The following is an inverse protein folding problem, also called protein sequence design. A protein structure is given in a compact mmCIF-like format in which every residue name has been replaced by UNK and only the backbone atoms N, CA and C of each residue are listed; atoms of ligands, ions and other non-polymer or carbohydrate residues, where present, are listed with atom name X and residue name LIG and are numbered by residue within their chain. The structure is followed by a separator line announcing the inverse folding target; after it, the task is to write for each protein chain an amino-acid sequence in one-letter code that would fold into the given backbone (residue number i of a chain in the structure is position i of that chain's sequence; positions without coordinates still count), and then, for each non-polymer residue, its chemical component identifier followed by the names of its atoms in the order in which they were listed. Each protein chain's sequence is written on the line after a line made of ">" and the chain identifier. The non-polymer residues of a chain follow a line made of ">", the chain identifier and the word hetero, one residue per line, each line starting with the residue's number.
data_IF_450024605075
#
_entry.id   IF_450024605075
#
_cell.length_a   1.000
_cell.length_b   1.000
_cell.length_c   1.000
_cell.angle_alpha   90.00
_cell.angle_beta   90.00
_cell.angle_gamma   90.00
#
_symmetry.space_group_name_H-M   'P 1'
#
loop_
_entity.id
_entity.type
_entity.pdbx_description
1 polymer ?
#
# COMPACT_ATOMS: atom_id res chain seq x y z
N UNK A 1 1.42 43.07 -26.02
CA UNK A 1 1.00 43.70 -26.60
C UNK A 1 0.21 42.43 -27.87
N UNK A 2 -1.02 42.55 -28.13
CA UNK A 2 -2.27 41.73 -29.30
C UNK A 2 -1.21 41.67 -30.43
N UNK A 3 -1.74 40.86 -31.59
CA UNK A 3 -2.40 41.09 -32.80
C UNK A 3 -0.97 39.98 -33.50
N UNK A 4 -1.87 38.44 -33.66
CA UNK A 4 -2.73 38.03 -34.94
C UNK A 4 -2.88 38.77 -36.11
N UNK A 5 -2.46 38.15 -37.27
CA UNK A 5 -3.10 38.24 -38.42
C UNK A 5 -2.84 36.91 -39.16
N UNK A 6 -3.70 36.09 -39.69
CA UNK A 6 -4.68 36.43 -41.13
C UNK A 6 -4.02 36.33 -42.40
N UNK A 7 -3.67 35.42 -43.52
CA UNK A 7 -4.62 34.45 -43.95
C UNK A 7 -4.27 34.25 -45.41
N UNK A 8 -4.64 32.76 -45.90
CA UNK A 8 -4.54 32.48 -47.14
C UNK A 8 -4.60 33.37 -48.77
N UNK A 9 -3.89 32.30 -49.68
CA UNK A 9 -5.02 31.99 -50.57
C UNK A 9 -4.09 31.38 -51.70
N UNK A 10 -4.37 30.63 -52.53
CA UNK A 10 -3.54 29.32 -53.11
C UNK A 10 -4.96 28.51 -54.26
N UNK A 11 -6.04 28.43 -54.78
CA UNK A 11 -6.70 27.65 -55.70
C UNK A 11 -6.22 27.80 -56.63
N UNK A 12 -6.10 26.40 -57.46
CA UNK A 12 -5.06 25.97 -58.99
C UNK A 12 -6.11 24.66 -59.16
N UNK A 13 -7.42 25.05 -60.29
CA UNK A 13 -8.10 24.10 -60.95
C UNK A 13 -7.09 23.50 -62.53
N UNK A 14 -7.68 22.62 -62.72
CA UNK A 14 -8.82 21.52 -63.34
C UNK A 14 -8.10 20.87 -64.56
N UNK A 15 -9.34 19.70 -64.62
CA UNK A 15 -9.16 18.15 -66.25
C UNK A 15 -8.12 17.72 -66.10
N UNK A 16 -8.23 16.62 -66.29
CA UNK A 16 -9.70 16.34 -67.04
C UNK A 16 -9.93 14.39 -67.12
N UNK A 17 -11.28 13.93 -67.04
CA UNK A 17 -11.77 12.32 -67.70
C UNK A 17 -11.35 11.64 -68.09
N UNK A 18 -11.24 10.27 -67.66
CA UNK A 18 -11.37 9.11 -67.88
C UNK A 18 -12.41 7.86 -67.29
N UNK A 19 -13.66 7.94 -67.54
CA UNK A 19 -15.05 7.07 -67.16
C UNK A 19 -14.32 5.85 -67.98
N UNK A 20 -14.00 4.90 -66.83
CA UNK A 20 -14.17 3.60 -67.75
C UNK A 20 -15.18 2.49 -66.87
N UNK A 21 -16.29 2.30 -66.74
CA UNK A 21 -16.97 1.90 -65.96
C UNK A 21 -16.57 0.26 -66.30
N UNK A 22 -15.92 -0.35 -65.14
CA UNK A 22 -16.03 -1.76 -64.70
C UNK A 22 -16.80 -2.11 -63.59
N UNK A 23 -17.70 -2.74 -64.32
CA UNK A 23 -18.68 -3.33 -62.61
C UNK A 23 -18.05 -4.55 -62.07
N UNK A 24 -16.93 -4.59 -61.67
CA UNK A 24 -16.52 -5.22 -59.74
C UNK A 24 -17.54 -4.83 -58.78
N UNK A 25 -18.34 -6.15 -58.44
CA UNK A 25 -19.11 -6.15 -57.34
C UNK A 25 -17.74 -6.33 -56.65
N UNK A 26 -17.35 -4.74 -55.72
CA UNK A 26 -16.78 -4.63 -54.55
C UNK A 26 -17.59 -5.16 -53.33
N UNK A 27 -16.59 -6.23 -52.37
CA UNK A 27 -17.64 -6.26 -50.88
C UNK A 27 -17.84 -4.56 -50.77
N UNK A 28 -18.92 -4.70 -49.88
CA UNK A 28 -19.02 -4.03 -48.91
C UNK A 28 -18.10 -3.17 -47.85
N UNK A 29 -17.65 -1.67 -48.06
CA UNK A 29 -16.86 -1.53 -47.00
C UNK A 29 -17.35 -1.58 -45.91
N UNK A 30 -16.04 -3.03 -45.14
CA UNK A 30 -16.30 -3.28 -43.57
C UNK A 30 -16.23 -1.40 -42.92
N UNK A 31 -17.14 -1.35 -42.05
CA UNK A 31 -17.33 -0.41 -41.40
C UNK A 31 -16.17 -0.58 -40.24
N UNK A 32 -15.51 0.97 -39.98
CA UNK A 32 -14.30 0.93 -39.20
C UNK A 32 -14.37 0.37 -37.80
N UNK A 33 -13.41 -0.51 -37.91
CA UNK A 33 -13.84 -1.31 -36.47
C UNK A 33 -14.13 -0.44 -35.16
N UNK A 34 -15.03 -0.56 -34.50
CA UNK A 34 -15.21 -0.14 -32.86
C UNK A 34 -13.63 -0.21 -32.30
N UNK A 35 -13.18 0.79 -32.03
CA UNK A 35 -11.98 0.74 -30.89
C UNK A 35 -12.01 -0.43 -29.94
N UNK A 36 -11.47 -1.69 -30.35
CA UNK A 36 -11.36 -3.28 -29.71
C UNK A 36 -11.55 -2.75 -27.92
N UNK A 37 -12.60 -3.03 -27.38
CA UNK A 37 -12.63 -3.26 -25.51
C UNK A 37 -11.57 -3.81 -25.68
N UNK A 38 -10.74 -3.28 -24.59
CA UNK A 38 -10.19 -4.21 -24.12
C UNK A 38 -10.57 -5.13 -23.17
N UNK A 39 -9.98 -6.64 -23.20
CA UNK A 39 -9.95 -7.47 -22.15
C UNK A 39 -9.83 -7.02 -21.13
N UNK A 40 -10.68 -7.92 -19.84
CA UNK A 40 -10.23 -7.44 -18.35
C UNK A 40 -9.08 -7.79 -17.74
N UNK A 41 -8.85 -9.07 -18.67
CA UNK A 41 -7.02 -9.28 -18.21
C UNK A 41 -5.98 -8.16 -18.25
N UNK A 42 -6.54 -7.63 -20.10
CA UNK A 42 -5.53 -6.81 -20.52
C UNK A 42 -5.78 -4.88 -19.55
N UNK A 43 -6.71 -4.71 -18.84
CA UNK A 43 -7.36 -3.78 -18.14
C UNK A 43 -6.33 -3.67 -16.71
N UNK A 44 -6.42 -5.37 -16.14
CA UNK A 44 -5.55 -5.43 -15.06
C UNK A 44 -4.29 -5.60 -15.26
N UNK A 45 -3.34 -5.63 -16.34
CA UNK A 45 -2.28 -5.69 -16.45
C UNK A 45 -1.89 -4.37 -16.84
N UNK A 46 -2.67 -3.34 -17.64
CA UNK A 46 -2.52 -2.07 -17.86
C UNK A 46 -2.24 -1.45 -16.20
N UNK A 47 -3.17 -1.83 -15.12
CA UNK A 47 -3.51 -1.18 -14.24
C UNK A 47 -2.55 -1.52 -13.18
N UNK A 48 -1.90 -2.60 -13.32
CA UNK A 48 -0.56 -3.30 -12.65
C UNK A 48 0.55 -2.40 -12.98
N UNK A 49 0.83 -2.02 -14.32
CA UNK A 49 1.79 -1.59 -14.95
C UNK A 49 1.82 0.09 -14.39
N UNK A 50 0.92 0.90 -14.90
CA UNK A 50 0.53 1.87 -14.33
C UNK A 50 0.85 2.32 -12.41
N UNK A 51 0.22 1.02 -12.00
CA UNK A 51 1.05 1.32 -10.24
C UNK A 51 2.29 1.22 -9.93
N UNK A 52 2.77 0.59 -11.01
CA UNK A 52 4.43 0.15 -11.03
C UNK A 52 5.52 1.23 -11.26
N UNK A 53 4.63 2.16 -11.86
CA UNK A 53 5.31 3.31 -12.69
C UNK A 53 6.25 4.22 -11.89
N UNK A 54 7.36 4.33 -11.81
CA UNK A 54 8.19 5.02 -10.94
C UNK A 54 8.22 4.58 -9.31
N UNK A 55 7.45 3.77 -9.18
CA UNK A 55 8.07 2.82 -7.91
C UNK A 55 9.17 2.54 -6.95
N UNK A 56 9.86 1.88 -8.09
CA UNK A 56 11.10 1.29 -7.90
C UNK A 56 12.05 2.37 -7.07
N UNK A 57 12.17 3.34 -7.67
CA UNK A 57 13.30 4.58 -7.70
C UNK A 57 12.59 5.70 -6.39
N UNK A 58 11.27 5.41 -6.55
CA UNK A 58 11.05 6.11 -5.03
C UNK A 58 11.01 5.24 -3.86
N UNK A 59 11.09 4.12 -3.63
CA UNK A 59 11.08 3.19 -2.65
C UNK A 59 12.58 3.61 -2.37
N UNK A 60 13.64 3.01 -3.14
CA UNK A 60 14.86 3.50 -3.00
C UNK A 60 15.34 4.87 -1.90
N UNK A 61 14.48 5.53 -2.69
CA UNK A 61 14.60 6.99 -1.99
C UNK A 61 13.72 7.05 -0.28
N UNK A 62 12.98 5.81 -0.11
CA UNK A 62 12.25 6.37 1.14
C UNK A 62 12.63 4.87 2.48
N UNK A 63 13.84 4.15 1.97
CA UNK A 63 14.19 3.13 2.63
C UNK A 63 14.58 3.63 3.75
N UNK A 64 15.27 4.08 4.18
CA UNK A 64 15.84 4.52 5.24
C UNK A 64 14.53 5.13 5.99
N UNK A 65 13.96 5.75 5.41
CA UNK A 65 12.59 6.50 6.64
C UNK A 65 11.79 5.27 6.91
N UNK A 66 11.95 4.43 5.79
CA UNK A 66 10.98 3.32 6.67
C UNK A 66 12.02 2.45 7.74
N UNK A 67 13.04 2.14 7.74
CA UNK A 67 13.83 1.68 8.43
C UNK A 67 14.12 2.20 9.65
N UNK A 68 14.32 3.59 9.78
CA UNK A 68 14.08 4.63 11.25
C UNK A 68 12.36 4.65 11.76
N UNK A 69 11.47 4.49 10.75
CA UNK A 69 10.07 4.02 11.34
C UNK A 69 9.78 2.57 12.10
N UNK A 70 10.50 1.70 11.51
CA UNK A 70 10.65 0.59 12.50
C UNK A 70 11.30 0.27 13.19
N UNK A 71 12.64 1.17 13.51
CA UNK A 71 12.70 0.99 14.22
C UNK A 71 12.68 1.95 15.33
N UNK A 72 12.01 2.98 15.41
CA UNK A 72 11.04 3.91 16.41
C UNK A 72 10.08 3.13 16.77
N UNK A 73 9.23 1.96 16.36
CA UNK A 73 8.03 1.48 16.27
C UNK A 73 8.53 -0.02 17.56
N UNK A 74 9.34 -0.21 17.51
CA UNK A 74 10.42 -1.07 18.13
C UNK A 74 10.77 -0.74 19.51
N UNK A 75 11.31 0.40 19.48
CA UNK A 75 11.84 1.32 20.45
C UNK A 75 10.69 1.91 21.27
N UNK A 76 9.61 2.38 20.83
CA UNK A 76 8.21 2.38 21.21
C UNK A 76 7.62 1.74 22.31
N UNK A 77 7.19 0.50 21.41
CA UNK A 77 6.87 -0.91 22.14
C UNK A 77 7.96 -1.27 23.29
N UNK A 78 9.26 -1.05 23.40
CA UNK A 78 9.56 -1.30 24.35
C UNK A 78 9.52 -0.34 25.59
N UNK A 79 9.67 1.26 25.15
CA UNK A 79 8.94 2.18 26.61
C UNK A 79 7.64 1.93 26.61
N UNK A 80 6.77 1.56 26.31
CA UNK A 80 5.45 1.28 26.76
C UNK A 80 5.23 0.13 27.66
N UNK A 81 5.91 -1.02 27.46
CA UNK A 81 6.39 -2.36 28.18
C UNK A 81 6.97 -2.18 29.14
N UNK A 82 8.21 -1.51 29.06
CA UNK A 82 8.81 -0.89 30.39
C UNK A 82 8.16 0.04 31.26
N UNK A 83 7.78 1.20 30.67
CA UNK A 83 6.89 2.15 31.49
C UNK A 83 5.24 0.59 32.37
N UNK A 84 4.49 0.28 31.64
CA UNK A 84 3.54 -0.52 32.15
C UNK A 84 4.08 -1.59 33.44
N UNK A 85 5.54 -2.27 33.48
CA UNK A 85 6.16 -2.45 34.25
C UNK A 85 6.05 -1.46 35.70
N UNK A 86 6.55 -0.64 35.43
CA UNK A 86 7.00 0.64 36.62
C UNK A 86 5.84 0.41 37.05
N UNK A 87 5.02 1.16 36.12
CA UNK A 87 3.16 1.66 36.47
C UNK A 87 3.03 0.85 37.88
N UNK A 88 3.03 -0.78 37.30
CA UNK A 88 2.04 -2.25 38.12
C UNK A 88 3.33 -1.77 39.29
N UNK A 89 4.54 -1.70 39.55
CA UNK A 89 5.15 -1.61 40.70
C UNK A 89 4.36 -0.56 41.33
N UNK A 90 4.61 0.71 41.26
CA UNK A 90 4.03 1.86 41.33
C UNK A 90 2.98 1.77 42.24
N UNK A 91 1.25 1.45 41.27
CA UNK A 91 0.32 1.34 41.96
C UNK A 91 0.52 -0.10 42.79
N UNK A 92 1.30 -0.80 43.14
CA UNK A 92 1.41 -2.04 44.40
C UNK A 92 1.57 -0.91 45.76
N UNK A 93 2.58 -0.04 45.56
CA UNK A 93 3.15 0.72 46.38
C UNK A 93 2.25 1.65 47.17
N UNK A 94 1.45 1.81 45.99
CA UNK A 94 0.21 3.06 46.31
C UNK A 94 -0.58 3.01 47.27
N UNK A 95 -1.16 3.92 48.69
CA UNK A 95 -1.78 3.19 49.05
C UNK A 95 -2.85 4.12 48.50
N UNK A 96 -4.24 3.95 49.45
CA UNK A 96 -5.68 4.17 49.59
C UNK A 96 -5.44 6.10 48.40
N UNK A 97 -5.01 6.73 49.22
CA UNK A 97 -5.54 8.45 48.61
C UNK A 97 -4.19 8.51 47.57
N UNK A 98 -3.22 7.86 47.12
CA UNK A 98 -2.29 8.11 45.98
C UNK A 98 -2.62 7.12 44.74
N UNK A 99 -3.57 6.13 45.04
CA UNK A 99 -4.04 5.05 44.04
C UNK A 99 -4.23 5.83 42.85
N UNK A 100 -5.39 6.78 42.84
CA UNK A 100 -6.16 7.25 41.75
C UNK A 100 -4.67 8.25 41.27
N UNK A 101 -4.15 8.89 41.89
CA UNK A 101 -3.10 10.24 41.68
C UNK A 101 -2.01 8.84 40.78
N UNK A 102 -1.39 7.79 41.18
CA UNK A 102 -0.69 7.29 40.19
C UNK A 102 -1.15 6.78 39.44
N UNK A 103 -2.62 6.17 38.95
CA UNK A 103 -2.99 5.71 38.08
C UNK A 103 -3.35 6.88 37.00
N UNK A 104 -3.50 8.37 36.98
CA UNK A 104 -3.74 9.06 36.52
C UNK A 104 -2.04 9.25 36.12
N UNK A 105 -0.98 9.36 36.79
CA UNK A 105 0.36 9.59 36.19
C UNK A 105 0.80 8.51 35.11
N UNK A 106 0.13 7.31 35.50
CA UNK A 106 0.38 6.07 34.32
C UNK A 106 0.01 6.18 33.29
N UNK A 107 -1.20 6.59 32.98
CA UNK A 107 -2.35 6.78 31.95
C UNK A 107 -1.61 7.96 31.13
N UNK A 108 -1.50 8.90 31.82
CA UNK A 108 -0.59 10.39 30.86
C UNK A 108 0.29 9.93 30.10
N UNK A 109 1.94 9.19 30.53
CA UNK A 109 2.77 8.67 30.46
C UNK A 109 2.24 7.31 29.31
N UNK A 110 1.71 6.80 29.68
CA UNK A 110 1.47 5.94 28.17
C UNK A 110 0.57 6.37 26.88
N UNK A 111 -0.22 7.91 27.25
CA UNK A 111 -1.05 8.75 26.31
C UNK A 111 0.24 9.37 25.46
N UNK A 112 1.65 10.01 26.12
CA UNK A 112 2.15 10.53 25.85
C UNK A 112 3.08 9.46 24.98
N UNK A 113 3.44 8.87 24.82
CA UNK A 113 4.09 7.11 24.25
C UNK A 113 2.91 7.11 23.20
N UNK A 114 1.74 7.23 23.56
CA UNK A 114 1.24 6.47 22.22
C UNK A 114 0.88 8.17 20.76
N UNK A 115 1.16 9.07 21.66
CA UNK A 115 0.86 10.51 20.84
C UNK A 115 2.23 10.54 19.75
N UNK A 116 3.57 10.18 20.85
CA UNK A 116 4.44 9.78 19.79
C UNK A 116 4.53 8.92 18.90
N UNK A 117 4.31 8.24 18.56
CA UNK A 117 3.74 6.75 18.28
C UNK A 117 2.73 7.34 16.69
N UNK A 118 1.61 7.90 17.35
CA UNK A 118 0.43 8.10 16.34
C UNK A 118 1.66 9.44 15.24
N UNK A 119 2.07 10.45 16.03
CA UNK A 119 2.66 11.15 14.65
C UNK A 119 3.69 11.21 13.71
N UNK A 120 4.19 10.32 14.34
CA UNK A 120 5.52 8.88 13.46
C UNK A 120 5.43 8.34 12.28
N UNK A 121 3.96 7.51 12.68
CA UNK A 121 3.45 7.08 11.97
C UNK A 121 2.25 8.12 10.54
N UNK A 122 2.16 9.29 11.10
CA UNK A 122 1.15 10.11 10.39
C UNK A 122 2.31 10.62 9.30
N UNK A 123 3.59 10.95 10.15
CA UNK A 123 4.66 11.43 9.01
C UNK A 123 5.58 9.99 8.41
N UNK A 124 4.70 8.86 8.47
CA UNK A 124 5.58 7.61 7.83
C UNK A 124 4.30 7.52 6.57
N UNK A 125 3.05 7.47 6.81
CA UNK A 125 2.23 7.25 5.84
C UNK A 125 2.13 8.57 4.80
N UNK A 126 2.20 10.08 5.03
CA UNK A 126 3.02 11.08 4.38
C UNK A 126 4.17 11.10 2.89
N UNK A 127 4.77 9.76 3.85
CA UNK A 127 6.18 10.08 3.12
C UNK A 127 6.39 8.41 2.28
N UNK A 128 5.77 7.30 2.27
CA UNK A 128 5.68 6.11 1.78
C UNK A 128 5.25 6.23 0.18
N UNK A 129 6.13 4.99 -0.56
CA UNK A 129 5.30 5.01 -1.64
C UNK A 129 4.64 4.05 -1.85
N UNK A 130 4.35 3.54 -3.56
CA UNK A 130 3.36 2.99 -3.81
C UNK A 130 1.82 2.56 -2.93
N UNK A 131 1.43 3.52 -2.23
CA UNK A 131 0.29 3.98 -1.95
C UNK A 131 -0.60 4.39 -2.27
N UNK A 132 -1.88 4.45 -2.90
CA UNK A 132 -3.12 4.73 -3.35
C UNK A 132 -3.48 6.03 -2.65
N UNK A 133 -3.54 7.22 -3.24
CA UNK A 133 -4.03 8.59 -2.53
C UNK A 133 -5.17 8.67 -2.01
N UNK A 134 -6.07 7.76 -2.13
CA UNK A 134 -7.41 7.66 -1.19
C UNK A 134 -6.95 6.71 -0.27
N UNK A 135 -5.97 5.80 0.45
CA UNK A 135 -5.85 5.19 1.15
C UNK A 135 -4.73 5.68 1.96
N UNK A 136 -4.23 7.12 1.36
CA UNK A 136 -3.08 7.65 2.34
C UNK A 136 -4.26 8.88 3.33
N UNK A 137 -4.96 9.12 1.94
CA UNK A 137 -5.92 10.52 3.20
C UNK A 137 -6.94 9.98 4.38
N UNK A 138 -7.26 8.53 4.15
CA UNK A 138 -7.86 7.72 4.90
C UNK A 138 -7.14 7.37 6.22
N UNK A 139 -5.66 7.48 6.14
CA UNK A 139 -4.93 6.92 7.64
C UNK A 139 -4.82 8.25 8.14
N UNK A 140 -4.12 9.23 7.27
CA UNK A 140 -3.98 10.76 7.75
C UNK A 140 -5.15 11.52 8.79
N UNK A 141 -6.32 11.30 8.01
CA UNK A 141 -7.37 11.76 8.47
C UNK A 141 -7.46 11.20 9.73
N UNK A 142 -8.22 9.82 10.15
CA UNK A 142 -8.08 8.82 11.15
C UNK A 142 -6.77 9.01 12.15
N UNK A 143 -5.95 8.88 12.00
CA UNK A 143 -4.60 9.01 12.45
C UNK A 143 -4.50 11.14 13.46
N UNK A 144 -4.78 11.73 12.37
CA UNK A 144 -5.17 13.47 12.94
C UNK A 144 -6.44 12.86 13.93
N UNK A 145 -7.67 12.63 13.98
CA UNK A 145 -8.38 12.92 15.03
C UNK A 145 -8.05 12.41 16.04
N UNK A 146 -7.38 10.83 15.80
CA UNK A 146 -6.51 10.09 17.46
C UNK A 146 -5.99 11.04 18.05
N UNK A 147 -5.36 11.91 17.16
CA UNK A 147 -3.88 12.96 17.82
C UNK A 147 -4.37 14.03 18.74
N UNK A 148 -5.88 14.48 18.19
CA UNK A 148 -6.62 15.45 18.86
C UNK A 148 -7.43 14.76 19.76
N UNK A 149 -8.13 13.84 19.84
CA UNK A 149 -8.55 13.22 21.10
C UNK A 149 -7.64 12.67 22.18
N UNK A 150 -6.31 12.34 22.34
CA UNK A 150 -5.16 12.27 23.22
C UNK A 150 -4.84 13.59 23.51
N UNK A 151 -4.53 14.57 22.91
CA UNK A 151 -4.89 16.08 23.29
C UNK A 151 -5.29 16.33 24.09
N UNK A 152 -7.32 16.13 23.75
CA UNK A 152 -7.96 16.70 24.79
C UNK A 152 -8.28 15.61 25.97
N UNK A 153 -7.66 14.24 26.33
CA UNK A 153 -7.41 13.32 27.07
C UNK A 153 -6.70 14.15 28.04
N UNK A 154 -5.26 14.32 27.44
CA UNK A 154 -4.00 14.76 27.93
C UNK A 154 -4.27 16.54 28.90
N UNK A 155 -5.01 17.25 28.20
CA UNK A 155 -5.63 18.70 28.79
C UNK A 155 -6.40 18.13 29.76
N UNK A 156 -7.68 17.13 29.54
CA UNK A 156 -8.30 16.71 31.05
C UNK A 156 -7.72 16.31 31.84
N UNK A 157 -6.59 15.60 31.77
CA UNK A 157 -5.55 14.95 32.82
C UNK A 157 -5.21 16.08 33.60
N UNK A 158 -4.60 16.97 32.68
CA UNK A 158 -3.73 18.12 33.49
C UNK A 158 -4.73 19.38 34.21
N UNK A 159 -6.31 19.58 33.95
CA UNK A 159 -7.06 19.81 34.26
C UNK A 159 -7.85 19.15 35.25
N UNK A 160 -7.08 18.64 35.87
CA UNK A 160 -8.19 17.81 37.04
C UNK A 160 -9.64 17.48 36.44
N UNK A 161 -9.80 16.70 35.11
CA UNK A 161 -11.55 16.84 35.02
C UNK A 161 -11.93 15.21 35.50
N UNK A 162 -10.76 14.45 35.19
CA UNK A 162 -11.20 12.98 35.79
C UNK A 162 -11.17 12.86 37.25
N UNK A 163 -12.40 12.21 38.09
CA UNK A 163 -12.57 12.23 39.53
C UNK A 163 -12.15 10.90 39.83
N UNK A 164 -12.19 10.37 39.28
CA UNK A 164 -11.88 8.44 39.61
C UNK A 164 -11.53 7.44 38.63
N UNK A 165 -11.18 6.59 39.24
CA UNK A 165 -10.13 5.55 37.97
C UNK A 165 -11.45 5.21 37.27
N UNK A 166 -13.02 5.22 37.92
CA UNK A 166 -13.87 4.36 36.82
C UNK A 166 -14.43 5.90 35.05
N UNK A 167 -13.69 7.27 35.54
CA UNK A 167 -14.11 8.20 34.36
C UNK A 167 -12.91 7.65 33.48
N UNK A 168 -11.57 7.41 34.24
CA UNK A 168 -10.37 7.88 33.57
C UNK A 168 -10.36 6.43 32.60
N UNK A 169 -11.08 5.46 33.16
CA UNK A 169 -10.68 3.97 32.65
C UNK A 169 -11.98 3.86 31.33
N UNK A 170 -13.02 4.81 31.54
CA UNK A 170 -14.25 4.60 30.39
C UNK A 170 -12.93 5.55 29.27
N UNK A 171 -12.84 7.05 29.68
CA UNK A 171 -12.04 7.91 28.71
C UNK A 171 -10.42 7.09 27.97
N UNK A 172 -10.00 6.01 28.49
CA UNK A 172 -9.35 4.98 27.96
C UNK A 172 -9.80 4.09 26.77
N UNK A 173 -10.99 3.41 27.28
CA UNK A 173 -11.56 2.47 26.74
C UNK A 173 -12.64 3.50 25.20
N UNK A 174 -12.92 4.27 25.73
CA UNK A 174 -12.98 5.39 24.25
C UNK A 174 -12.63 5.97 23.37
N UNK A 175 -11.19 5.98 23.85
CA UNK A 175 -9.93 6.31 23.00
C UNK A 175 -9.59 5.29 22.03
N UNK A 176 -9.38 4.22 22.69
CA UNK A 176 -9.11 2.99 21.74
C UNK A 176 -9.97 2.78 20.87
N UNK A 177 -11.46 2.51 21.47
CA UNK A 177 -12.89 2.14 20.22
C UNK A 177 -13.06 2.76 19.39
N UNK A 178 -13.24 4.04 19.60
CA UNK A 178 -13.28 5.28 18.91
C UNK A 178 -12.35 5.71 17.78
N UNK A 179 -11.07 5.55 17.99
CA UNK A 179 -10.29 6.27 17.67
C UNK A 179 -8.79 5.58 17.17
N UNK A 180 -8.23 4.66 18.11
CA UNK A 180 -7.37 3.55 17.98
C UNK A 180 -7.99 2.17 17.35
N UNK A 181 -9.12 1.66 17.20
CA UNK A 181 -9.55 0.71 16.20
C UNK A 181 -9.04 1.13 14.83
N UNK A 182 -9.99 2.49 14.68
CA UNK A 182 -9.81 3.09 13.20
C UNK A 182 -8.73 3.31 12.28
N UNK A 183 -7.50 3.73 13.27
CA UNK A 183 -6.58 3.79 12.87
C UNK A 183 -5.86 2.14 12.55
N UNK A 184 -5.97 1.47 13.58
CA UNK A 184 -5.61 0.25 13.43
C UNK A 184 -5.90 -0.50 12.10
N UNK A 185 -7.75 -0.32 11.23
CA UNK A 185 -7.23 -0.71 10.63
C UNK A 185 -7.19 0.10 8.96
N UNK A 186 -6.84 1.52 8.90
CA UNK A 186 -6.79 2.34 8.18
C UNK A 186 -5.11 1.54 7.73
N UNK A 187 -4.08 1.60 9.11
CA UNK A 187 -2.82 1.26 8.95
C UNK A 187 -2.85 -0.36 8.03
N UNK A 188 -3.55 -1.30 8.38
CA UNK A 188 -3.57 -2.40 7.73
C UNK A 188 -3.75 -2.58 6.22
N UNK A 189 -4.68 -1.57 5.89
CA UNK A 189 -4.99 -1.33 4.14
C UNK A 189 -3.86 -0.91 3.74
N UNK A 190 -3.17 -0.01 4.92
CA UNK A 190 -1.92 0.89 3.69
C UNK A 190 -1.01 0.25 3.73
N UNK A 191 -0.60 -0.96 4.30
CA UNK A 191 0.06 -1.82 4.17
C UNK A 191 -0.04 -2.71 3.33
N UNK A 192 -1.39 -3.19 3.09
CA UNK A 192 -1.92 -4.07 1.90
C UNK A 192 -1.81 -3.82 0.66
N UNK A 193 -2.19 -2.55 0.35
CA UNK A 193 -2.27 -1.63 -0.54
C UNK A 193 -0.58 -1.50 -1.20
N UNK A 194 0.26 -0.88 -0.30
CA UNK A 194 1.53 -0.90 -0.85
C UNK A 194 2.43 -2.28 -0.99
N UNK A 195 1.71 -3.59 -0.54
CA UNK A 195 2.16 -4.72 -0.62
C UNK A 195 1.68 -5.53 -2.17
N UNK A 196 0.14 -4.62 -2.24
CA UNK A 196 -0.04 -5.11 -4.07
C UNK A 196 0.77 -4.41 -5.08
N UNK A 197 1.37 -2.91 -4.47
CA UNK A 197 2.53 -2.62 -5.59
C UNK A 197 3.75 -3.18 -5.34
N UNK A 198 4.24 -4.06 -4.75
CA UNK A 198 5.51 -5.01 -4.42
C UNK A 198 5.17 -5.95 -5.14
N UNK A 199 3.69 -6.96 -5.12
CA UNK A 199 3.26 -7.90 -6.18
C UNK A 199 3.32 -7.54 -7.22
N UNK A 200 2.73 -6.43 -8.11
CA UNK A 200 2.46 -5.93 -9.28
C UNK A 200 4.16 -5.62 -9.94
N UNK A 201 4.81 -4.90 -8.86
CA UNK A 201 6.27 -4.68 -9.10
C UNK A 201 7.03 -5.82 -9.55
N UNK A 202 6.92 -7.48 -9.17
CA UNK A 202 7.65 -8.75 -8.75
C UNK A 202 6.70 -8.89 -10.36
N UNK A 203 5.49 -9.02 -10.62
CA UNK A 203 4.68 -9.65 -11.80
C UNK A 203 4.67 -8.90 -12.83
N UNK A 204 5.08 -7.85 -13.10
CA UNK A 204 5.42 -6.81 -13.98
C UNK A 204 6.75 -7.29 -14.36
N UNK A 205 8.21 -7.31 -13.46
CA UNK A 205 9.45 -7.60 -13.49
C UNK A 205 9.58 -9.00 -14.16
N UNK A 206 8.69 -9.72 -13.39
CA UNK A 206 8.59 -12.13 -14.15
C UNK A 206 8.16 -11.79 -15.46
N UNK A 207 7.14 -10.91 -15.91
CA UNK A 207 6.76 -10.70 -17.67
C UNK A 207 7.45 -10.66 -18.41
N UNK A 208 8.31 -9.61 -17.87
CA UNK A 208 9.52 -8.80 -18.84
C UNK A 208 10.85 -9.76 -18.88
N UNK A 209 10.66 -10.39 -17.91
CA UNK A 209 11.88 -11.82 -17.85
C UNK A 209 11.53 -12.64 -18.92
N UNK A 210 10.19 -13.14 -18.95
CA UNK A 210 9.82 -14.13 -19.50
C UNK A 210 9.83 -13.88 -21.08
N UNK A 211 9.15 -12.48 -21.34
CA UNK A 211 9.11 -12.00 -22.89
C UNK A 211 10.73 -11.71 -23.31
N UNK A 212 11.35 -11.13 -21.97
CA UNK A 212 12.70 -10.45 -23.42
C UNK A 212 14.23 -11.72 -23.19
N UNK A 213 13.60 -12.80 -22.24
CA UNK A 213 15.09 -13.56 -21.60
C UNK A 213 14.41 -14.89 -21.93
N UNK A 214 16.28 -14.94 -22.81
CA UNK A 214 15.82 -16.37 -22.70
C UNK A 214 16.14 -17.66 -21.54
N UNK A 215 14.82 -18.06 -21.53
CA UNK A 215 14.48 -18.93 -19.86
C UNK A 215 14.76 -20.45 -20.07
N UNK A 216 15.40 -21.05 -19.76
CA UNK A 216 15.37 -22.66 -19.29
C UNK A 216 14.16 -23.20 -19.60
N UNK A 217 13.55 -24.18 -20.06
CA UNK A 217 11.93 -24.54 -19.88
C UNK A 217 11.88 -24.73 -18.83
N UNK A 218 12.26 -25.16 -17.45
CA UNK A 218 12.04 -25.65 -16.43
C UNK A 218 11.85 -24.13 -15.26
N UNK A 219 12.69 -23.03 -15.83
CA UNK A 219 13.07 -22.19 -15.23
C UNK A 219 11.70 -21.15 -15.51
N UNK A 220 10.80 -21.69 -16.58
CA UNK A 220 10.12 -20.87 -17.62
C UNK A 220 8.91 -21.30 -16.57
N UNK A 221 8.62 -21.97 -16.71
CA UNK A 221 7.71 -23.50 -16.07
C UNK A 221 7.17 -22.74 -14.52
N UNK A 222 8.00 -22.58 -13.44
CA UNK A 222 8.55 -22.14 -12.54
C UNK A 222 7.99 -20.37 -12.37
N UNK A 223 8.43 -20.13 -13.06
CA UNK A 223 8.04 -17.97 -13.30
C UNK A 223 6.81 -18.34 -13.43
N UNK A 224 5.62 -19.17 -14.62
CA UNK A 224 4.24 -19.41 -14.49
C UNK A 224 3.54 -19.35 -13.65
N UNK A 225 4.17 -20.64 -12.93
CA UNK A 225 3.57 -21.17 -11.16
C UNK A 225 3.61 -19.93 -10.50
N UNK A 226 5.12 -19.62 -10.41
CA UNK A 226 5.26 -17.92 -9.02
C UNK A 226 4.33 -16.41 -9.76
N UNK A 227 3.89 -16.39 -11.38
CA UNK A 227 2.95 -15.73 -11.86
C UNK A 227 1.24 -16.05 -10.98
N UNK A 228 0.86 -16.92 -11.16
CA UNK A 228 0.07 -17.40 -10.95
C UNK A 228 -0.85 -17.45 -9.26
N UNK A 229 0.58 -17.53 -8.44
CA UNK A 229 0.65 -17.45 -7.04
C UNK A 229 0.21 -16.18 -6.84
N UNK A 230 1.25 -15.16 -7.30
CA UNK A 230 1.09 -13.85 -6.70
C UNK A 230 -0.06 -12.84 -7.49
N UNK A 231 -0.75 -13.75 -8.79
CA UNK A 231 -2.39 -13.15 -8.99
C UNK A 231 -3.38 -13.24 -8.14
N UNK A 232 -3.23 -14.77 -7.21
CA UNK A 232 -3.50 -14.67 -5.62
C UNK A 232 -3.56 -14.32 -4.63
N UNK A 233 -2.25 -13.62 -4.50
CA UNK A 233 -1.72 -13.48 -3.58
C UNK A 233 -2.27 -11.62 -3.51
N UNK A 234 -2.84 -11.03 -4.87
CA UNK A 234 -3.47 -9.96 -4.97
C UNK A 234 -4.91 -10.06 -4.72
N UNK A 235 -5.29 -10.91 -4.69
CA UNK A 235 -7.06 -11.23 -3.90
C UNK A 235 -7.04 -11.52 -3.01
N UNK A 236 -5.82 -12.19 -2.35
CA UNK A 236 -5.81 -12.12 -0.89
C UNK A 236 -5.55 -10.66 0.09
N UNK A 237 -5.07 -9.93 -0.72
CA UNK A 237 -4.39 -7.87 -0.19
C UNK A 237 -5.85 -7.67 -0.50
N UNK A 238 -6.56 -7.83 -2.08
CA UNK A 238 -8.28 -6.78 -2.24
C UNK A 238 -9.10 -7.41 -1.24
N UNK A 239 -8.76 -8.55 -0.07
CA UNK A 239 -9.76 -8.65 0.76
C UNK A 239 -9.49 -7.84 2.00
N UNK A 240 -8.17 -7.73 2.44
CA UNK A 240 -7.84 -6.71 3.24
C UNK A 240 -8.31 -5.76 3.38
N UNK A 241 -8.17 -4.71 1.90
CA UNK A 241 -8.58 -3.45 1.32
C UNK A 241 -10.04 -3.26 1.52
N UNK A 242 -10.98 -4.28 1.25
CA UNK A 242 -12.45 -4.82 1.62
C UNK A 242 -12.78 -4.62 3.13
N UNK A 243 -12.03 -5.40 3.91
CA UNK A 243 -12.07 -5.50 5.11
C UNK A 243 -12.84 -4.06 6.40
N UNK A 244 -14.20 -4.32 6.51
CA UNK A 244 -14.37 -2.95 7.68
C UNK A 244 -14.50 -2.82 8.79
N UNK A 245 -14.09 -4.51 8.94
CA UNK A 245 -13.48 -4.62 10.63
C UNK A 245 -12.10 -4.84 10.69
N UNK A 246 -11.62 -4.24 11.86
CA UNK A 246 -10.19 -4.52 12.15
C UNK A 246 -9.35 -5.76 11.91
N UNK A 247 -10.60 -6.62 13.27
CA UNK A 247 -10.04 -7.87 13.11
C UNK A 247 -10.19 -9.06 11.72
N UNK A 248 -11.40 -8.60 10.95
CA UNK A 248 -11.37 -9.12 9.63
C UNK A 248 -9.87 -8.86 8.68
N UNK A 249 -9.45 -7.81 9.28
CA UNK A 249 -8.33 -7.29 7.96
C UNK A 249 -7.28 -7.88 8.37
N UNK A 250 -6.85 -8.01 9.90
CA UNK A 250 -6.09 -8.96 10.27
C UNK A 250 -6.00 -9.77 9.91
N UNK A 251 -7.10 -10.82 9.98
CA UNK A 251 -7.26 -12.01 9.44
C UNK A 251 -7.25 -12.27 8.15
N UNK A 252 -7.01 -11.51 7.10
CA UNK A 252 -7.26 -12.20 5.82
C UNK A 252 -5.37 -11.05 5.45
N UNK A 253 -4.89 -9.88 6.36
CA UNK A 253 -3.52 -9.84 5.88
C UNK A 253 -2.42 -10.63 6.47
N UNK A 254 -3.04 -12.01 7.51
CA UNK A 254 -2.03 -13.14 7.68
C UNK A 254 -2.03 -14.22 6.32
N UNK A 255 -3.47 -14.09 6.08
CA UNK A 255 -3.60 -15.10 4.72
C UNK A 255 -2.43 -14.95 4.04
N UNK A 256 -2.90 -13.44 3.57
CA UNK A 256 -2.08 -13.14 2.18
C UNK A 256 -0.18 -13.10 2.44
N UNK A 257 -0.20 -12.93 3.67
CA UNK A 257 1.15 -13.22 4.49
C UNK A 257 1.84 -14.43 4.25
N UNK A 258 1.19 -15.26 4.43
CA UNK A 258 1.27 -16.82 4.46
C UNK A 258 1.48 -17.27 2.88
N UNK A 259 0.63 -16.80 2.47
CA UNK A 259 0.74 -16.93 0.37
C UNK A 259 1.66 -16.41 0.34
N UNK A 260 2.15 -15.10 0.15
CA UNK A 260 3.27 -14.55 0.04
C UNK A 260 4.57 -14.92 0.30
N UNK A 261 4.47 -16.08 1.09
CA UNK A 261 5.88 -16.64 1.54
C UNK A 261 6.08 -17.68 0.70
N UNK A 262 5.16 -18.28 0.25
CA UNK A 262 4.98 -19.84 -0.51
C UNK A 262 5.18 -19.01 -1.90
N UNK A 263 4.85 -17.77 -2.57
CA UNK A 263 4.97 -17.67 -3.81
C UNK A 263 6.83 -16.70 -3.67
N UNK A 264 7.17 -16.59 -2.62
CA UNK A 264 8.68 -16.21 -2.38
C UNK A 264 9.34 -17.53 -2.82
N UNK A 265 9.24 -18.51 -2.54
CA UNK A 265 9.60 -19.79 -2.69
C UNK A 265 9.78 -20.31 -4.17
N UNK A 266 8.44 -19.94 -4.71
CA UNK A 266 8.21 -19.99 -6.23
C UNK A 266 9.49 -19.58 -7.01
N UNK A 267 9.57 -18.15 -6.48
CA UNK A 267 10.17 -16.79 -7.59
C UNK A 267 11.79 -17.43 -7.02
N UNK A 268 12.46 -17.84 -5.67
CA UNK A 268 13.39 -18.12 -5.68
C UNK A 268 13.97 -19.57 -6.59
N UNK A 269 13.31 -20.15 -6.71
CA UNK A 269 13.25 -21.43 -7.83
C UNK A 269 13.47 -21.44 -8.90
N UNK A 270 12.56 -20.07 -9.37
CA UNK A 270 12.71 -20.08 -10.41
C UNK A 270 14.21 -19.39 -11.08
N UNK A 271 14.93 -18.47 -10.08
CA UNK A 271 16.06 -18.01 -10.10
C UNK A 271 16.98 -18.90 -10.07
N UNK A 272 16.59 -19.79 -8.96
CA UNK A 272 18.12 -20.91 -9.45
C UNK A 272 17.97 -21.67 -10.72
N UNK A 273 16.75 -21.52 -11.10
CA UNK A 273 17.08 -22.99 -12.56
C UNK A 273 17.20 -21.84 -13.70
N UNK A 274 17.13 -20.53 -14.13
CA UNK A 274 17.30 -19.84 -14.41
C UNK A 274 18.79 -20.01 -14.53
N UNK A 275 19.67 -19.32 -13.18
CA UNK A 275 21.04 -19.89 -12.99
C UNK A 275 21.88 -20.67 -13.44
N UNK A 276 21.68 -22.16 -13.02
CA UNK A 276 21.89 -23.21 -13.48
C UNK A 276 21.54 -23.45 -15.28
N UNK A 277 20.83 -22.91 -15.77
CA UNK A 277 20.60 -22.65 -17.04
C UNK A 277 21.44 -21.94 -18.06
N UNK A 278 22.26 -20.91 -17.68
CA UNK A 278 22.89 -20.09 -17.65
C UNK A 278 24.54 -20.49 -17.78
N UNK A 279 24.39 -21.04 -16.27
CA UNK A 279 25.75 -21.92 -16.75
C UNK A 279 25.77 -22.71 -17.48
N UNK A 280 25.28 -23.95 -18.04
CA UNK A 280 25.25 -24.61 -18.87
C UNK A 280 25.17 -24.22 -20.50
N UNK A 281 24.76 -23.04 -20.79
CA UNK A 281 24.61 -22.65 -22.18
C UNK A 281 26.49 -22.15 -22.01
N UNK A 282 27.30 -22.52 -23.10
CA UNK A 282 28.46 -21.71 -22.64
C UNK A 282 28.22 -20.63 -23.94
N UNK A 283 28.49 -19.82 -23.07
CA UNK A 283 28.96 -18.27 -23.64
C UNK A 283 30.00 -18.65 -24.98
N UNK A 284 29.19 -18.25 -26.61
CA UNK A 284 29.70 -17.82 -27.26
C UNK A 284 30.59 -16.64 -27.35
N UNK A 285 31.76 -16.92 -27.74
CA UNK A 285 32.73 -16.27 -28.12
C UNK A 285 32.93 -15.44 -29.35
#
# INVERSE_FOLDING_TARGET
>A
MHRTSFTLFGVGTLLSMAMVAYAQELPAPETPASPAELSQEELDWEARIARTDGFRISMLQTIRGMELFHAFVEKNRNEVMANRKKCREDLRKANRDTKFATTVRCFGKELQLGKELAEKKQQFAESISGVDELRRAEVLQVTGELLEAMDAVSTGISRDVFRDEDELLEAKKNLHKTYGIPVLLSFSRLEADRTRTWVAHIMVRLLITTQNTEMGPEAFEKASEALGCYEEAESYLEAVLASERYENAVFAANQSRSHLADCGDLLEATHALQREFEQMTPTEE
#
